data_IF_432101266378
#
_entry.id   IF_432101266378
#
_cell.length_a   1.000
_cell.length_b   1.000
_cell.length_c   1.000
_cell.angle_alpha   90.00
_cell.angle_beta   90.00
_cell.angle_gamma   90.00
#
_symmetry.space_group_name_H-M   'P 1'
#
loop_
_entity.id
_entity.type
_entity.pdbx_description
1 polymer ?
#
# COMPACT_ATOMS: atom_id res chain seq x y z
N UNK A 1 -24.72 -29.38 -35.13
CA UNK A 1 -25.06 -28.49 -33.85
C UNK A 1 -24.39 -28.23 -32.66
N UNK A 2 -23.10 -28.81 -32.76
CA UNK A 2 -21.62 -28.82 -31.91
C UNK A 2 -21.31 -27.24 -31.65
N UNK A 3 -21.55 -26.58 -32.91
CA UNK A 3 -20.77 -25.46 -32.58
C UNK A 3 -21.54 -23.98 -31.45
N UNK A 4 -22.69 -24.26 -31.78
CA UNK A 4 -24.05 -23.62 -30.98
C UNK A 4 -23.78 -23.50 -29.61
N UNK A 5 -23.38 -24.86 -28.85
CA UNK A 5 -22.95 -24.87 -27.30
C UNK A 5 -21.55 -24.49 -26.77
N UNK A 6 -20.45 -24.56 -27.95
CA UNK A 6 -19.36 -24.33 -27.56
C UNK A 6 -19.23 -22.92 -27.57
N UNK A 7 -20.16 -21.64 -28.90
CA UNK A 7 -20.32 -20.23 -27.92
C UNK A 7 -21.03 -20.21 -27.12
N UNK A 8 -22.00 -20.55 -26.83
CA UNK A 8 -22.73 -20.22 -25.66
C UNK A 8 -21.43 -20.25 -24.32
N UNK A 9 -21.03 -21.25 -24.12
CA UNK A 9 -19.94 -21.06 -23.04
C UNK A 9 -18.69 -20.28 -23.56
N UNK A 10 -17.93 -20.41 -24.15
CA UNK A 10 -17.32 -19.24 -24.56
C UNK A 10 -17.98 -17.62 -24.14
N UNK A 11 -18.75 -17.20 -24.87
CA UNK A 11 -19.87 -16.28 -23.99
C UNK A 11 -19.95 -16.08 -22.60
N UNK A 12 -20.41 -17.19 -21.99
CA UNK A 12 -20.74 -17.26 -20.97
C UNK A 12 -19.41 -16.89 -20.01
N UNK A 13 -18.22 -17.55 -20.07
CA UNK A 13 -17.40 -17.46 -19.42
C UNK A 13 -16.25 -16.28 -19.52
N UNK A 14 -16.87 -15.41 -20.57
CA UNK A 14 -16.47 -13.92 -20.73
C UNK A 14 -17.34 -12.78 -20.12
N UNK A 15 -18.42 -13.37 -19.82
CA UNK A 15 -19.04 -12.47 -19.26
C UNK A 15 -19.38 -12.61 -17.91
N UNK A 16 -18.78 -13.94 -17.05
CA UNK A 16 -18.72 -14.50 -15.86
C UNK A 16 -17.05 -14.05 -15.51
N UNK A 17 -16.43 -13.77 -15.77
CA UNK A 17 -14.92 -12.84 -16.07
C UNK A 17 -15.03 -11.50 -15.77
N UNK A 18 -15.44 -10.85 -17.09
CA UNK A 18 -15.96 -9.37 -17.02
C UNK A 18 -16.54 -8.91 -15.41
N UNK A 19 -17.43 -9.70 -15.33
CA UNK A 19 -18.95 -9.95 -14.21
C UNK A 19 -17.61 -9.92 -12.95
N UNK A 20 -16.47 -10.71 -12.78
CA UNK A 20 -15.84 -11.40 -11.52
C UNK A 20 -14.47 -9.99 -11.52
N UNK A 21 -13.84 -9.34 -12.76
CA UNK A 21 -13.58 -8.03 -12.51
C UNK A 21 -13.63 -6.94 -12.18
N UNK A 22 -14.89 -6.23 -12.47
CA UNK A 22 -15.93 -5.42 -12.13
C UNK A 22 -16.33 -5.86 -10.70
N UNK A 23 -16.91 -6.95 -10.21
CA UNK A 23 -17.42 -6.85 -8.39
C UNK A 23 -15.60 -6.88 -8.01
N UNK A 24 -14.86 -7.51 -8.26
CA UNK A 24 -13.45 -7.11 -7.65
C UNK A 24 -13.20 -5.75 -7.50
N UNK A 25 -13.30 -4.99 -8.68
CA UNK A 25 -12.73 -4.26 -8.55
C UNK A 25 -13.64 -2.83 -8.00
N UNK A 26 -14.99 -2.88 -7.45
CA UNK A 26 -16.21 -2.44 -6.91
C UNK A 26 -15.64 -2.50 -5.49
N UNK A 27 -15.65 -3.64 -5.11
CA UNK A 27 -14.97 -3.62 -4.10
C UNK A 27 -13.57 -3.57 -3.28
N UNK A 28 -12.65 -3.70 -4.16
CA UNK A 28 -11.27 -3.12 -3.94
C UNK A 28 -11.32 -1.43 -3.62
N UNK A 29 -12.42 -0.87 -4.18
CA UNK A 29 -12.04 0.77 -4.55
C UNK A 29 -13.25 1.51 -3.56
N UNK A 30 -13.71 0.35 -2.93
CA UNK A 30 -15.21 0.46 -1.74
C UNK A 30 -16.31 1.59 -2.76
N UNK A 31 -16.51 0.68 -3.63
CA UNK A 31 -17.58 1.22 -4.50
C UNK A 31 -17.18 2.52 -6.02
N UNK A 32 -15.68 2.65 -6.22
CA UNK A 32 -15.59 3.50 -6.95
C UNK A 32 -15.06 4.87 -5.98
N UNK A 33 -14.98 4.71 -4.95
CA UNK A 33 -14.91 5.86 -3.79
C UNK A 33 -13.67 6.28 -3.51
N UNK A 34 -12.96 5.27 -3.65
CA UNK A 34 -11.34 4.99 -3.42
C UNK A 34 -10.58 4.88 -4.38
N UNK A 35 -9.31 5.70 -5.08
CA UNK A 35 -8.42 5.63 -6.01
C UNK A 35 -7.35 5.00 -5.43
N UNK A 36 -6.93 3.86 -6.31
CA UNK A 36 -5.61 2.88 -6.42
C UNK A 36 -4.51 3.41 -7.50
N UNK A 37 -3.21 3.43 -6.81
CA UNK A 37 -2.43 3.81 -7.53
C UNK A 37 -0.98 2.97 -7.17
N UNK A 38 -0.86 2.62 -8.61
CA UNK A 38 0.50 2.05 -8.15
C UNK A 38 1.96 2.66 -8.62
N UNK A 39 2.75 2.82 -6.95
CA UNK A 39 3.81 4.35 -7.00
C UNK A 39 5.07 3.56 -7.17
N UNK A 40 5.60 4.01 -7.80
CA UNK A 40 7.08 3.48 -7.40
C UNK A 40 7.57 4.95 -7.32
N UNK A 41 8.82 5.14 -6.76
CA UNK A 41 9.57 6.16 -6.04
C UNK A 41 11.24 5.91 -6.12
N UNK A 42 12.31 7.16 -6.31
CA UNK A 42 13.31 6.81 -5.37
C UNK A 42 13.31 7.62 -4.43
N UNK A 43 14.45 6.39 -3.45
CA UNK A 43 14.47 7.11 -2.19
C UNK A 43 16.10 7.88 -2.34
N UNK A 44 15.84 8.94 -0.78
CA UNK A 44 17.51 9.56 -0.55
C UNK A 44 18.75 8.42 -0.81
N UNK A 45 18.33 7.05 -0.64
CA UNK A 45 19.78 6.34 -0.86
C UNK A 45 19.76 5.98 -2.48
N UNK A 46 19.21 6.35 -3.36
CA UNK A 46 19.07 6.44 -4.97
C UNK A 46 18.25 4.73 -4.99
N UNK A 47 17.70 4.06 -4.19
CA UNK A 47 16.76 3.02 -4.19
C UNK A 47 15.71 3.43 -4.95
N UNK A 48 14.78 2.17 -5.58
CA UNK A 48 13.74 2.17 -5.73
C UNK A 48 12.78 1.88 -4.69
N UNK A 49 11.79 2.32 -4.28
CA UNK A 49 10.81 1.36 -3.43
C UNK A 49 9.31 1.52 -4.39
N UNK A 50 8.47 0.70 -3.89
CA UNK A 50 6.91 0.05 -4.62
C UNK A 50 6.05 0.45 -3.65
N UNK A 51 4.83 0.71 -3.37
CA UNK A 51 3.84 0.36 -2.82
C UNK A 51 2.03 0.71 -3.27
N UNK A 52 1.33 0.42 -3.50
CA UNK A 52 -0.29 0.14 -3.56
C UNK A 52 -0.84 1.46 -2.95
N UNK A 53 -0.98 2.74 -3.39
CA UNK A 53 -1.69 4.18 -2.88
C UNK A 53 -2.89 4.01 -2.54
N UNK A 54 -3.93 4.01 -1.49
CA UNK A 54 -5.02 3.78 -1.53
C UNK A 54 -5.30 5.68 -1.15
N UNK A 55 -6.25 6.24 -2.14
CA UNK A 55 -6.60 7.93 -1.64
C UNK A 55 -8.24 7.69 -2.12
N UNK A 56 -8.90 7.82 -0.88
CA UNK A 56 -10.12 8.17 -0.90
C UNK A 56 -10.55 9.77 -1.45
N UNK A 57 -11.62 9.67 -1.88
CA UNK A 57 -12.04 10.84 -2.81
C UNK A 57 -12.16 12.17 -1.92
N UNK A 58 -12.43 11.84 -0.63
CA UNK A 58 -12.01 12.79 0.44
C UNK A 58 -11.47 13.15 0.54
N UNK A 59 -10.23 12.88 0.70
CA UNK A 59 -8.82 13.11 0.70
C UNK A 59 -8.36 14.59 -0.26
N UNK A 60 -8.51 15.17 -0.20
CA UNK A 60 -8.08 16.95 -0.84
C UNK A 60 -6.81 17.47 -0.33
N UNK A 61 -6.32 18.63 -1.19
CA UNK A 61 -5.44 19.22 -0.08
C UNK A 61 -6.07 20.39 0.54
N UNK A 62 -7.16 20.77 0.33
CA UNK A 62 -8.28 21.40 0.79
C UNK A 62 -9.15 20.71 2.34
N UNK A 63 -9.02 18.95 2.12
CA UNK A 63 -9.47 18.82 3.37
C UNK A 63 -8.12 17.29 3.22
N UNK A 64 -7.19 17.52 4.22
CA UNK A 64 -6.36 16.51 4.28
C UNK A 64 -6.68 15.29 5.03
N UNK A 65 -6.22 14.13 4.66
CA UNK A 65 -7.33 12.90 5.70
C UNK A 65 -5.63 12.40 6.12
N UNK A 66 -5.88 11.87 7.26
CA UNK A 66 -5.14 10.79 8.35
C UNK A 66 -4.56 9.83 7.47
N UNK A 67 -3.12 9.83 7.60
CA UNK A 67 -2.76 8.62 6.54
C UNK A 67 -2.10 7.12 7.32
N UNK A 68 -1.99 6.14 6.72
CA UNK A 68 -1.70 4.55 7.25
C UNK A 68 -0.28 4.17 6.24
N UNK A 69 0.39 3.61 6.80
CA UNK A 69 1.58 2.69 6.20
C UNK A 69 1.35 1.45 6.58
N UNK A 70 1.15 0.82 5.59
CA UNK A 70 1.03 -0.96 6.32
C UNK A 70 2.25 -1.80 5.49
N UNK A 71 2.67 -2.67 6.57
CA UNK A 71 3.69 -3.69 6.18
C UNK A 71 3.39 -4.90 6.06
N UNK A 72 3.87 -6.43 4.81
CA UNK A 72 3.52 -7.40 4.88
C UNK A 72 4.57 -8.26 5.83
N UNK A 73 4.48 -9.29 6.11
CA UNK A 73 5.60 -9.99 6.58
C UNK A 73 6.75 -10.88 5.88
N UNK A 74 7.23 -11.71 6.03
CA UNK A 74 8.34 -11.90 5.53
C UNK A 74 7.87 -12.77 4.34
N UNK A 75 8.60 -12.97 3.16
CA UNK A 75 8.53 -13.77 1.85
C UNK A 75 6.72 -13.82 1.00
N UNK A 76 6.44 -12.17 1.21
CA UNK A 76 5.14 -11.74 1.23
C UNK A 76 5.45 -10.51 0.32
N UNK A 77 4.26 -9.16 -0.34
CA UNK A 77 4.15 -8.23 -0.62
C UNK A 77 3.44 -7.69 -0.49
N UNK A 78 3.27 -6.24 -0.98
CA UNK A 78 2.29 -5.49 -0.68
C UNK A 78 0.97 -5.60 -0.62
N UNK A 79 0.66 -6.37 -1.73
CA UNK A 79 -1.09 -7.27 -1.52
C UNK A 79 -1.54 -7.68 -0.44
N UNK A 80 -0.48 -8.37 0.33
CA UNK A 80 -1.10 -9.48 1.69
C UNK A 80 -1.83 -9.08 2.36
N UNK A 81 -2.23 -7.22 2.42
CA UNK A 81 -2.61 -6.74 3.99
C UNK A 81 -3.64 -5.85 3.12
N UNK A 82 -4.38 -6.45 2.42
CA UNK A 82 -5.81 -6.06 1.05
C UNK A 82 -6.71 -6.05 2.53
N UNK A 83 -7.41 -6.88 3.20
CA UNK A 83 -8.36 -6.55 3.70
C UNK A 83 -8.51 -5.57 4.81
N UNK A 84 -7.21 -5.48 5.33
CA UNK A 84 -6.61 -3.67 6.29
C UNK A 84 -6.70 -2.75 5.08
N UNK A 85 -6.25 -2.82 4.59
CA UNK A 85 -5.36 -1.58 3.54
C UNK A 85 -7.05 -1.20 3.09
N UNK A 86 -8.00 -1.39 2.05
CA UNK A 86 -9.02 -1.33 1.86
C UNK A 86 -10.23 -0.84 2.55
N UNK A 87 -10.00 -1.63 4.00
CA UNK A 87 -11.22 -0.99 5.19
C UNK A 87 -10.59 0.20 5.83
N UNK A 88 -9.42 0.57 5.80
CA UNK A 88 -9.06 1.56 6.17
C UNK A 88 -9.52 2.77 5.34
N UNK A 89 -8.99 2.45 4.07
CA UNK A 89 -9.51 3.52 2.65
C UNK A 89 -10.98 3.82 2.86
N UNK A 90 -11.70 2.57 3.15
CA UNK A 90 -13.38 3.38 3.17
C UNK A 90 -13.50 4.04 4.50
N UNK A 91 -12.63 4.02 5.34
CA UNK A 91 -12.87 4.78 6.69
C UNK A 91 -11.96 6.19 6.45
N UNK A 92 -11.77 6.36 5.19
CA UNK A 92 -11.42 8.25 4.84
C UNK A 92 -9.69 8.15 5.25
N UNK A 93 -9.29 7.07 5.86
CA UNK A 93 -7.43 6.96 5.44
C UNK A 93 -7.00 7.03 3.98
N UNK A 94 -6.11 7.92 3.97
CA UNK A 94 -5.20 7.16 2.74
C UNK A 94 -4.03 6.47 3.28
N UNK A 95 -4.09 5.47 2.08
CA UNK A 95 -3.50 3.96 2.83
C UNK A 95 -1.95 3.60 1.76
N UNK A 96 -1.42 4.16 2.59
CA UNK A 96 -0.35 2.80 1.63
C UNK A 96 0.61 1.58 1.53
N UNK A 97 0.25 0.54 1.15
CA UNK A 97 0.82 -0.74 1.82
C UNK A 97 2.04 -0.87 0.69
N UNK A 98 3.10 -0.99 1.35
CA UNK A 98 4.75 -0.84 0.73
C UNK A 98 5.25 -2.41 0.80
N UNK A 99 6.05 -2.27 -0.19
CA UNK A 99 6.92 -3.28 -0.63
C UNK A 99 7.87 -3.15 0.36
N UNK A 100 8.51 -3.80 1.21
CA UNK A 100 9.93 -4.12 1.43
C UNK A 100 10.93 -3.76 0.70
N UNK A 101 12.04 -3.29 1.39
CA UNK A 101 13.04 -3.77 0.41
C UNK A 101 13.72 -5.66 0.22
N UNK A 102 13.41 -5.59 -0.83
CA UNK A 102 14.13 -6.93 -1.14
C UNK A 102 13.27 -7.77 -1.50
N UNK A 103 11.47 -7.37 -1.48
CA UNK A 103 10.20 -7.87 -1.74
C UNK A 103 9.62 -7.34 -3.16
N UNK A 104 8.32 -8.12 -3.29
CA UNK A 104 7.56 -7.45 -4.39
C UNK A 104 8.80 -6.82 -5.50
N UNK A 105 8.23 -5.34 -5.85
CA UNK A 105 8.88 -4.67 -6.78
C UNK A 105 9.44 -3.16 -6.51
N UNK A 106 10.15 -3.48 -4.90
CA UNK A 106 11.16 -3.08 -4.39
C UNK A 106 12.40 -3.08 -4.83
N UNK A 107 13.36 -2.45 -4.99
CA UNK A 107 14.92 -2.96 -5.07
C UNK A 107 15.88 -3.51 -3.73
N UNK A 108 16.12 -4.51 -4.55
CA UNK A 108 17.24 -5.37 -3.26
C UNK A 108 18.51 -4.17 -2.59
N UNK A 109 18.99 -4.68 -1.36
CA UNK A 109 19.66 -3.73 -0.46
C UNK A 109 21.03 -4.73 -0.66
N UNK A 110 21.02 -5.90 -1.52
CA UNK A 110 22.08 -6.37 -1.69
C UNK A 110 22.55 -7.81 -0.67
N UNK A 111 23.46 -8.76 -0.86
CA UNK A 111 23.34 -9.46 0.17
C UNK A 111 23.91 -9.46 1.52
N UNK A 112 24.37 -8.17 2.20
CA UNK A 112 24.88 -7.99 3.13
C UNK A 112 23.18 -6.92 4.06
N UNK A 113 22.89 -6.70 3.41
CA UNK A 113 21.48 -6.67 3.91
C UNK A 113 20.60 -6.95 4.83
N UNK A 114 20.86 -6.57 5.90
CA UNK A 114 19.58 -7.47 7.33
C UNK A 114 18.86 -6.80 7.41
N UNK A 115 17.74 -7.48 8.57
CA UNK A 115 16.00 -7.07 8.29
C UNK A 115 16.63 -5.49 8.86
N UNK A 116 16.84 -5.27 9.94
CA UNK A 116 16.79 -3.40 10.03
C UNK A 116 16.97 -3.00 9.11
N UNK A 117 18.29 -3.18 8.26
CA UNK A 117 18.57 -2.40 7.05
C UNK A 117 17.22 -2.35 6.23
N UNK A 118 16.69 -3.64 5.71
CA UNK A 118 15.69 -3.97 4.91
C UNK A 118 14.25 -2.88 5.48
N UNK A 119 14.20 -2.78 6.83
CA UNK A 119 12.60 -2.25 7.40
C UNK A 119 13.07 -0.52 6.93
N UNK A 120 13.98 -0.15 6.62
CA UNK A 120 13.99 1.45 6.69
C UNK A 120 13.00 1.51 5.60
N UNK A 121 12.55 1.10 4.88
CA UNK A 121 11.49 1.49 3.32
C UNK A 121 10.38 1.47 4.25
N UNK A 122 10.01 1.43 5.70
CA UNK A 122 9.51 2.23 6.31
C UNK A 122 9.53 3.50 6.83
N UNK A 123 10.40 4.10 7.26
CA UNK A 123 10.87 5.22 7.28
C UNK A 123 10.87 6.02 6.07
N UNK A 124 11.33 5.82 5.19
CA UNK A 124 11.28 6.08 3.34
C UNK A 124 9.54 6.74 2.91
N UNK A 125 8.86 5.54 3.16
CA UNK A 125 7.37 5.80 3.08
C UNK A 125 6.99 6.73 3.73
N UNK A 126 7.18 6.87 5.44
CA UNK A 126 6.17 7.84 6.35
C UNK A 126 6.94 9.34 5.77
N UNK A 127 8.01 9.51 5.19
CA UNK A 127 8.10 10.97 4.64
C UNK A 127 7.70 10.72 3.16
N UNK A 128 7.93 9.90 2.34
CA UNK A 128 6.87 10.35 1.19
C UNK A 128 5.44 10.53 1.36
N UNK A 129 4.77 9.84 2.04
CA UNK A 129 3.28 10.08 2.46
C UNK A 129 3.28 11.53 3.30
N UNK A 130 3.98 11.76 4.12
CA UNK A 130 4.28 12.96 5.08
C UNK A 130 4.23 14.22 4.09
N UNK A 131 4.52 13.84 2.46
CA UNK A 131 5.17 15.24 1.80
C UNK A 131 3.25 15.41 0.84
N UNK A 132 2.75 14.22 0.67
CA UNK A 132 1.47 14.25 -0.45
C UNK A 132 0.52 15.33 0.04
N UNK A 133 0.27 16.15 -0.53
CA UNK A 133 -1.06 17.65 -0.43
C UNK A 133 -2.26 16.82 0.36
N UNK A 134 -2.68 15.98 0.60
CA UNK A 134 -3.87 15.35 0.61
C UNK A 134 -3.76 14.88 1.76
N UNK A 135 -2.74 14.76 2.52
CA UNK A 135 -2.39 14.11 3.89
C UNK A 135 -2.02 14.93 4.71
N UNK A 136 -2.68 15.00 5.91
CA UNK A 136 -2.41 15.48 7.46
C UNK A 136 -1.07 14.57 7.76
N UNK A 137 0.17 15.59 7.89
CA UNK A 137 1.31 15.25 8.34
C UNK A 137 1.77 14.86 9.81
N UNK A 138 0.34 15.61 10.32
CA UNK A 138 0.30 15.16 11.99
C UNK A 138 -0.63 14.18 12.10
N UNK A 139 -1.33 13.38 11.56
CA UNK A 139 -1.75 12.31 11.69
C UNK A 139 -1.69 10.87 10.69
N UNK A 140 -0.45 10.82 11.39
CA UNK A 140 0.29 9.30 10.29
C UNK A 140 0.51 7.81 11.43
N UNK A 141 -0.17 6.81 10.98
CA UNK A 141 0.29 5.47 11.53
C UNK A 141 0.74 4.57 10.93
N UNK A 142 1.30 4.08 11.24
CA UNK A 142 2.11 2.40 11.17
C UNK A 142 1.65 1.20 11.14
N UNK A 143 1.27 0.55 10.48
CA UNK A 143 0.81 -0.73 11.08
C UNK A 143 1.67 -2.41 9.85
N UNK A 144 1.71 -3.59 10.29
CA UNK A 144 1.99 -4.48 9.57
C UNK A 144 1.96 -5.63 10.03
N UNK A 145 1.92 -6.65 9.61
CA UNK A 145 2.09 -7.84 10.08
C UNK A 145 3.33 -8.62 9.80
N UNK A 146 3.54 -9.70 11.28
CA UNK A 146 4.90 -10.41 11.51
C UNK A 146 6.16 -9.16 11.22
N UNK A 147 7.13 -10.05 10.42
CA UNK A 147 8.16 -8.73 10.26
C UNK A 147 7.69 -7.50 9.83
N UNK A 148 6.49 -6.82 8.92
CA UNK A 148 5.79 -6.12 9.28
C UNK A 148 5.87 -4.87 10.33
N UNK A 149 4.95 -5.81 10.92
CA UNK A 149 5.15 -5.21 12.51
C UNK A 149 6.21 -4.88 13.02
N UNK A 150 7.74 -5.68 13.05
CA UNK A 150 8.79 -4.95 13.17
C UNK A 150 9.22 -3.89 12.52
N UNK A 151 9.19 -3.73 11.32
CA UNK A 151 9.16 -2.59 10.53
C UNK A 151 8.90 -1.71 11.32
N UNK A 152 7.64 -1.62 11.56
CA UNK A 152 6.95 -0.30 12.23
C UNK A 152 7.51 -0.29 13.64
N UNK A 153 7.45 -0.83 14.29
CA UNK A 153 8.47 -0.20 15.68
C UNK A 153 9.62 0.33 15.52
N UNK A 154 10.92 -0.04 14.29
CA UNK A 154 11.40 0.53 14.00
C UNK A 154 11.84 1.69 13.55
N UNK A 155 10.72 1.85 12.68
CA UNK A 155 10.68 3.04 12.12
C UNK A 155 9.45 4.24 13.13
N UNK A 156 8.57 4.24 14.06
CA UNK A 156 8.88 4.59 15.39
C UNK A 156 9.99 4.93 16.13
N UNK A 157 10.51 3.98 16.44
CA UNK A 157 12.11 4.48 17.17
C UNK A 157 13.20 5.20 16.62
N UNK A 158 13.06 5.03 14.99
CA UNK A 158 14.09 6.02 14.36
C UNK A 158 12.99 7.61 14.26
N UNK A 159 11.80 7.53 14.14
CA UNK A 159 10.87 8.78 14.38
C UNK A 159 10.94 9.65 15.39
N UNK A 160 11.26 9.01 16.46
CA UNK A 160 11.64 9.52 18.04
C UNK A 160 12.58 9.94 18.23
N UNK A 161 13.71 9.95 17.11
CA UNK A 161 15.16 10.33 17.47
C UNK A 161 15.04 11.47 16.84
N UNK A 162 14.47 12.30 15.98
CA UNK A 162 14.11 13.25 14.56
C UNK A 162 13.60 14.50 15.79
N UNK A 163 13.87 15.75 15.23
CA UNK A 163 13.22 16.90 15.60
C UNK A 163 12.09 17.56 15.39
N UNK A 164 12.05 16.51 14.47
CA UNK A 164 9.92 16.74 14.08
C UNK A 164 9.62 15.48 13.86
N UNK A 165 8.60 14.60 14.50
CA UNK A 165 8.44 13.44 14.37
C UNK A 165 7.16 13.44 13.82
N UNK A 166 6.91 12.24 12.36
CA UNK A 166 5.42 12.28 11.88
C UNK A 166 4.74 11.30 12.06
N UNK A 167 5.17 10.34 12.41
CA UNK A 167 4.64 8.77 13.35
C UNK A 167 3.63 9.31 14.67
N UNK A 168 2.23 9.19 14.56
CA UNK A 168 1.19 9.48 15.75
C UNK A 168 1.15 8.49 15.88
N UNK A 169 1.01 6.73 15.42
CA UNK A 169 0.10 5.88 16.37
C UNK A 169 0.91 4.50 15.77
#
# INVERSE_FOLDING_TARGET
MKNKSINFWFWLAIIVMVVSVLGASFVQTAGFSVKVKDLRWETPTGKLMSALLFVPETATAENPAPAIITSHGWYNNREMQDMNFVEYARRGYVVMSIDMYGHGNSDDLGPDANFSTRATGMTDAVELIAALPYVDSSRIGVTGHSNGARAANLAVDDDNLKEKQLISA
#
